data_IF_144030623628
#
_entry.id   IF_144030623628
#
_cell.length_a   1.000
_cell.length_b   1.000
_cell.length_c   1.000
_cell.angle_alpha   90.00
_cell.angle_beta   90.00
_cell.angle_gamma   90.00
#
_symmetry.space_group_name_H-M   'P 1'
#
loop_
_entity.id
_entity.type
_entity.pdbx_description
1 polymer ?
#
# COMPACT_ATOMS: atom_id res chain seq x y z
N UNK A 1 3.69 16.69 6.87
CA UNK A 1 2.36 17.59 6.01
C UNK A 1 1.34 16.40 6.67
N UNK A 2 0.34 17.64 6.23
CA UNK A 2 -1.37 16.64 7.15
C UNK A 2 -2.09 16.71 5.85
N UNK A 3 -3.04 15.71 5.90
CA UNK A 3 -4.17 15.90 4.71
C UNK A 3 -5.59 15.21 5.95
N UNK A 4 -6.22 15.81 5.06
CA UNK A 4 -7.75 15.70 6.16
C UNK A 4 -8.80 15.04 4.83
N UNK A 5 -9.27 13.95 5.04
CA UNK A 5 -9.98 13.52 4.71
C UNK A 5 -11.76 13.27 5.03
N UNK A 6 -12.46 14.23 4.18
CA UNK A 6 -13.95 14.47 4.55
C UNK A 6 -14.61 13.48 3.91
N UNK A 7 -15.45 12.49 4.97
CA UNK A 7 -16.65 11.75 4.20
C UNK A 7 -18.00 12.75 4.00
N UNK A 8 -19.54 11.65 4.35
CA UNK A 8 -20.35 12.33 3.95
C UNK A 8 -21.43 12.72 5.06
N UNK A 9 -20.48 12.16 6.21
CA UNK A 9 -20.77 12.30 8.02
C UNK A 9 -19.72 13.79 8.14
N UNK A 10 -18.99 14.23 7.58
CA UNK A 10 -17.96 14.89 8.10
C UNK A 10 -16.32 14.16 7.94
N UNK A 11 -15.27 14.38 8.91
CA UNK A 11 -13.88 14.40 9.18
C UNK A 11 -14.22 12.72 9.36
N UNK A 12 -13.27 11.77 8.30
CA UNK A 12 -13.50 10.56 8.65
C UNK A 12 -12.09 9.91 9.11
N UNK A 13 -10.73 10.63 7.93
CA UNK A 13 -9.15 10.19 8.55
C UNK A 13 -8.52 11.54 8.62
N UNK A 14 -7.37 11.56 9.52
CA UNK A 14 -6.50 12.28 8.85
C UNK A 14 -5.01 12.05 8.98
N UNK A 15 -4.25 12.05 7.86
CA UNK A 15 -2.82 11.52 6.83
C UNK A 15 -2.15 12.68 7.37
N UNK A 16 -1.24 12.02 8.37
CA UNK A 16 0.35 12.13 8.80
C UNK A 16 1.39 11.76 7.96
N UNK A 17 2.03 12.94 7.33
CA UNK A 17 3.29 12.48 6.38
C UNK A 17 4.63 12.54 7.36
N UNK A 18 5.38 11.77 7.03
CA UNK A 18 6.77 12.04 7.72
C UNK A 18 7.23 12.49 9.26
N UNK A 19 6.44 11.90 9.78
CA UNK A 19 6.09 12.68 11.37
C UNK A 19 6.34 11.25 12.34
N UNK A 20 6.93 11.79 13.54
CA UNK A 20 7.35 10.72 14.77
C UNK A 20 5.36 10.18 15.68
N UNK A 21 5.41 8.95 15.14
CA UNK A 21 4.18 7.89 15.55
C UNK A 21 3.32 8.55 17.08
N UNK A 22 4.31 8.80 18.00
CA UNK A 22 4.31 9.02 19.62
C UNK A 22 3.43 10.65 19.36
N UNK A 23 4.55 11.11 18.76
CA UNK A 23 3.92 12.52 19.17
C UNK A 23 2.21 12.99 18.40
N UNK A 24 2.35 12.36 17.33
CA UNK A 24 1.08 12.44 16.11
C UNK A 24 0.05 12.05 16.89
N UNK A 25 0.14 10.77 17.59
CA UNK A 25 -0.86 9.93 18.50
C UNK A 25 -1.23 11.00 19.70
N UNK A 26 -0.65 11.65 20.45
CA UNK A 26 -1.17 12.35 21.48
C UNK A 26 -1.96 13.68 21.10
N UNK A 27 -1.26 14.43 19.74
CA UNK A 27 -1.44 15.63 19.69
C UNK A 27 -2.81 15.37 18.48
N UNK A 28 -3.36 14.29 17.95
CA UNK A 28 -4.39 13.64 17.22
C UNK A 28 -5.38 13.73 17.94
N UNK A 29 -5.17 12.86 19.15
CA UNK A 29 -6.51 12.58 20.29
C UNK A 29 -7.14 14.13 20.72
N UNK A 30 -6.14 15.33 20.75
CA UNK A 30 -6.40 16.48 21.21
C UNK A 30 -7.38 16.88 20.40
N UNK A 31 -6.65 17.28 18.92
CA UNK A 31 -6.98 18.33 17.77
C UNK A 31 -8.21 17.22 17.14
N UNK A 32 -8.52 16.03 16.98
CA UNK A 32 -9.31 15.46 15.85
C UNK A 32 -10.05 14.22 16.67
N UNK A 33 -10.99 14.35 17.97
CA UNK A 33 -11.59 13.71 18.64
C UNK A 33 -12.10 12.71 18.32
N UNK A 34 -11.88 11.36 18.47
CA UNK A 34 -13.12 10.34 18.12
C UNK A 34 -12.86 9.96 16.21
N UNK A 35 -11.56 10.61 15.53
CA UNK A 35 -11.24 10.23 14.00
C UNK A 35 -10.32 9.45 13.96
N UNK A 36 -10.34 8.23 13.30
CA UNK A 36 -9.12 7.69 12.80
C UNK A 36 -8.42 8.57 12.09
N UNK A 37 -7.10 7.92 12.06
CA UNK A 37 -5.75 8.68 11.58
C UNK A 37 -4.64 7.46 10.93
N UNK A 38 -3.64 7.76 10.03
CA UNK A 38 -2.24 7.22 9.84
C UNK A 38 -1.59 7.93 9.82
N UNK A 39 -0.55 7.27 9.91
CA UNK A 39 1.51 8.08 9.44
C UNK A 39 1.69 7.21 8.55
N UNK A 40 1.86 8.05 7.33
CA UNK A 40 2.91 7.73 6.36
C UNK A 40 4.27 8.37 6.59
N UNK A 41 5.25 7.11 5.96
CA UNK A 41 6.71 7.64 6.18
C UNK A 41 7.07 7.15 4.64
N UNK A 42 7.63 7.89 4.20
CA UNK A 42 8.65 7.63 3.05
C UNK A 42 10.16 6.93 3.25
N UNK A 43 10.56 6.38 1.99
CA UNK A 43 11.51 5.99 2.23
C UNK A 43 11.89 6.68 0.92
N UNK A 44 13.96 6.66 1.35
CA UNK A 44 14.28 7.01 -0.11
C UNK A 44 14.29 6.50 -1.40
N UNK A 45 14.24 7.13 -2.55
CA UNK A 45 13.54 6.55 -3.83
C UNK A 45 14.72 5.56 -4.79
N UNK A 46 14.80 4.77 -5.34
CA UNK A 46 15.92 3.77 -5.58
C UNK A 46 15.36 3.78 -7.34
N UNK A 47 16.19 3.97 -8.31
CA UNK A 47 15.91 4.35 -9.82
C UNK A 47 14.28 5.02 -9.90
N UNK A 48 14.28 6.45 -9.18
CA UNK A 48 12.48 6.62 -9.34
C UNK A 48 11.45 6.14 -8.50
N UNK A 49 11.32 4.53 -8.15
CA UNK A 49 10.52 4.30 -7.57
C UNK A 49 10.85 4.63 -6.16
N UNK A 50 9.51 4.33 -4.92
CA UNK A 50 9.40 4.94 -3.84
C UNK A 50 8.65 4.22 -3.03
N UNK A 51 9.45 4.06 -2.39
CA UNK A 51 8.40 3.26 -0.74
C UNK A 51 7.82 3.62 0.03
N UNK A 52 6.96 3.69 0.44
CA UNK A 52 5.59 4.31 1.32
C UNK A 52 4.80 3.01 2.98
N UNK A 53 5.47 3.65 4.13
CA UNK A 53 5.17 3.17 4.44
C UNK A 53 3.29 3.67 5.68
N UNK A 54 2.49 2.92 5.71
CA UNK A 54 1.44 3.26 6.43
C UNK A 54 1.26 3.15 7.16
N UNK A 55 0.89 3.56 8.55
CA UNK A 55 0.17 2.73 9.91
C UNK A 55 -1.04 3.03 10.03
N UNK A 56 -2.18 2.30 10.11
CA UNK A 56 -3.22 3.38 10.36
C UNK A 56 -3.90 2.76 12.07
N UNK A 57 -4.45 3.62 12.33
CA UNK A 57 -4.79 4.55 14.01
C UNK A 57 -5.75 3.96 14.07
N UNK A 58 -6.39 3.52 15.09
CA UNK A 58 -8.01 3.79 15.80
C UNK A 58 -7.91 4.96 16.10
N UNK A 59 -9.38 6.04 16.36
CA UNK A 59 -9.18 7.15 17.27
C UNK A 59 -8.45 7.20 18.49
N UNK A 60 -8.43 6.18 19.23
CA UNK A 60 -7.77 6.31 20.67
C UNK A 60 -6.38 5.62 20.45
N UNK A 61 -5.56 5.81 19.49
CA UNK A 61 -4.29 5.77 18.83
C UNK A 61 -3.80 4.31 18.68
N UNK A 62 -4.64 3.48 19.17
CA UNK A 62 -4.34 2.13 18.77
C UNK A 62 -3.92 1.65 17.65
N UNK A 63 -2.44 0.99 16.94
CA UNK A 63 -2.64 0.28 15.54
C UNK A 63 -3.53 -0.46 15.28
N UNK A 64 -4.26 -0.30 13.78
CA UNK A 64 -4.78 -1.34 13.17
C UNK A 64 -4.48 -2.35 12.38
N UNK A 65 -3.55 -1.39 11.05
CA UNK A 65 -3.59 -2.26 9.86
C UNK A 65 -1.88 -1.41 9.90
N UNK A 66 -0.85 -2.02 8.92
CA UNK A 66 -0.03 -2.06 8.65
C UNK A 66 0.06 -2.07 6.91
N UNK A 67 0.62 -1.30 6.01
CA UNK A 67 0.37 -1.27 4.34
C UNK A 67 2.04 -0.68 4.15
N UNK A 68 2.79 -1.21 3.22
CA UNK A 68 3.53 -1.24 2.12
C UNK A 68 3.27 -1.14 1.17
N UNK A 69 3.77 -0.01 0.22
CA UNK A 69 3.50 0.49 -0.85
C UNK A 69 4.57 0.75 -1.97
N UNK A 70 4.70 0.54 -3.01
CA UNK A 70 5.57 0.50 -4.12
C UNK A 70 5.02 1.77 -5.22
N UNK A 71 5.45 2.71 -5.19
CA UNK A 71 5.05 3.68 -6.13
C UNK A 71 6.41 3.71 -7.16
N UNK A 72 5.59 3.83 -8.26
CA UNK A 72 6.70 4.10 -9.82
C UNK A 72 7.46 5.19 -10.12
N UNK A 73 7.83 5.67 -10.61
CA UNK A 73 8.71 7.07 -11.16
C UNK A 73 7.24 8.04 -11.84
N UNK A 74 6.44 7.64 -11.99
CA UNK A 74 4.94 8.25 -12.10
C UNK A 74 3.82 8.82 -11.18
N UNK A 75 4.76 8.08 -9.59
CA UNK A 75 3.80 8.18 -8.47
C UNK A 75 2.71 7.30 -8.65
N UNK A 76 2.52 6.21 -9.10
CA UNK A 76 1.72 5.58 -9.00
C UNK A 76 1.67 4.22 -8.49
N UNK A 77 0.86 3.98 -7.68
CA UNK A 77 1.01 3.20 -6.39
C UNK A 77 0.85 1.32 -7.15
N UNK A 78 1.84 0.76 -7.57
CA UNK A 78 1.88 -0.74 -8.06
C UNK A 78 2.24 -1.59 -7.61
N UNK A 79 1.83 -1.46 -6.30
CA UNK A 79 1.80 -2.84 -5.14
C UNK A 79 1.88 -2.00 -4.13
N UNK A 80 0.73 -3.15 -3.24
CA UNK A 80 1.21 -3.22 -1.70
C UNK A 80 1.05 -4.11 -1.51
N UNK A 81 1.37 -4.00 0.04
CA UNK A 81 1.32 -5.30 1.25
C UNK A 81 0.22 -4.95 1.96
N UNK A 82 -0.53 -5.87 2.52
CA UNK A 82 -1.13 -5.81 3.82
C UNK A 82 -0.68 -6.35 4.51
N UNK A 83 -0.37 -5.91 6.25
CA UNK A 83 -0.28 -6.24 7.07
C UNK A 83 -1.49 -6.69 8.55
N UNK A 84 -1.93 -7.77 8.91
CA UNK A 84 -2.44 -7.50 10.11
C UNK A 84 -1.51 -7.02 11.19
N UNK A 85 -2.35 -6.54 12.77
CA UNK A 85 -2.04 -5.81 13.90
C UNK A 85 -0.80 -6.60 14.02
N UNK A 86 -0.60 -8.18 14.25
CA UNK A 86 0.61 -8.83 14.43
C UNK A 86 1.64 -8.53 13.79
N UNK A 87 1.66 -7.98 12.67
CA UNK A 87 2.86 -7.56 11.53
C UNK A 87 3.03 -9.03 10.44
N UNK A 88 1.99 -9.70 10.58
CA UNK A 88 1.85 -10.94 9.83
C UNK A 88 1.47 -10.66 8.13
N UNK A 89 1.76 -10.85 6.71
CA UNK A 89 1.13 -10.51 5.73
C UNK A 89 0.07 -11.08 5.70
N UNK A 90 -0.95 -10.32 5.61
CA UNK A 90 -2.14 -10.40 5.01
C UNK A 90 -2.71 -11.06 3.41
N UNK A 91 -2.32 -9.69 2.92
CA UNK A 91 -2.45 -10.13 1.64
C UNK A 91 -1.23 -9.42 0.25
N UNK A 92 -1.18 -9.35 -1.00
CA UNK A 92 -0.35 -8.64 -1.53
C UNK A 92 -1.12 -8.42 -2.79
N UNK A 93 -1.14 -7.06 -2.88
CA UNK A 93 -1.65 -6.28 -4.33
C UNK A 93 -0.97 -5.85 -5.34
N UNK A 94 -0.98 -6.11 -6.41
CA UNK A 94 -0.45 -5.06 -7.63
C UNK A 94 -1.73 -4.87 -8.94
N UNK A 95 -0.89 -3.26 -9.34
CA UNK A 95 -2.04 -2.40 -9.99
C UNK A 95 -1.24 -2.58 -11.79
N UNK A 96 -1.97 -2.70 -12.56
CA UNK A 96 -1.91 -2.44 -13.90
C UNK A 96 -2.73 -1.51 -14.60
N UNK A 97 -1.90 -0.24 -14.93
CA UNK A 97 -2.94 1.17 -15.17
C UNK A 97 -2.48 1.11 -16.60
N UNK A 98 -3.85 1.29 -17.42
CA UNK A 98 -4.08 1.29 -18.77
C UNK A 98 -3.85 2.80 -18.90
N UNK A 99 -3.49 3.80 -18.15
CA UNK A 99 -3.15 5.38 -18.07
C UNK A 99 -2.87 5.92 -17.05
N UNK A 100 -2.20 6.92 -16.35
CA UNK A 100 -1.86 7.66 -15.25
C UNK A 100 -3.36 7.61 -14.68
N UNK A 101 -4.60 7.70 -15.39
CA UNK A 101 -5.55 8.14 -14.30
C UNK A 101 -6.34 6.87 -13.95
N UNK A 102 -5.88 5.77 -14.85
CA UNK A 102 -6.93 4.71 -14.88
C UNK A 102 -6.42 2.92 -14.57
N UNK A 103 -6.79 2.62 -13.81
CA UNK A 103 -6.67 1.03 -13.56
C UNK A 103 -7.14 0.31 -14.08
N UNK A 104 -6.13 -0.50 -14.94
CA UNK A 104 -7.20 -1.45 -15.74
C UNK A 104 -7.19 -2.92 -14.87
N UNK A 105 -6.45 -3.28 -14.63
CA UNK A 105 -5.69 -4.49 -13.38
C UNK A 105 -5.52 -4.70 -12.60
N UNK A 106 -6.13 -5.51 -11.65
CA UNK A 106 -6.09 -5.44 -9.93
C UNK A 106 -5.28 -6.80 -9.92
N UNK A 107 -4.09 -7.51 -9.48
CA UNK A 107 -3.80 -8.57 -9.10
C UNK A 107 -3.66 -8.86 -7.83
N UNK A 108 -4.05 -9.75 -7.10
CA UNK A 108 -4.30 -10.50 -5.67
C UNK A 108 -3.20 -11.39 -5.60
N UNK A 109 -3.12 -11.50 -4.82
CA UNK A 109 -1.75 -12.84 -3.90
C UNK A 109 -2.21 -12.79 -3.15
N UNK A 110 -1.67 -14.55 -2.86
CA UNK A 110 -1.76 -14.76 -1.14
C UNK A 110 -0.36 -14.42 -0.52
N UNK A 111 -0.23 -14.63 0.97
CA UNK A 111 0.90 -14.33 1.75
C UNK A 111 2.23 -14.54 1.38
N UNK A 112 1.91 -16.16 0.75
CA UNK A 112 2.82 -16.68 -0.24
C UNK A 112 3.63 -16.85 -1.44
N UNK A 113 2.90 -15.56 -1.72
CA UNK A 113 3.11 -14.99 -3.30
C UNK A 113 2.29 -15.75 -4.55
N UNK A 114 1.51 -16.34 -4.43
CA UNK A 114 0.68 -16.91 -5.23
C UNK A 114 -0.58 -16.46 -5.84
N UNK A 115 -0.46 -16.04 -7.38
CA UNK A 115 -1.53 -15.04 -7.53
C UNK A 115 -3.09 -16.06 -6.87
N UNK A 116 -4.54 -15.52 -6.49
CA UNK A 116 -5.51 -16.18 -6.14
C UNK A 116 -6.43 -15.34 -7.22
N UNK A 117 -6.40 -13.93 -7.64
CA UNK A 117 -7.11 -13.31 -8.59
C UNK A 117 -6.35 -12.43 -9.54
N UNK A 118 -7.28 -12.26 -10.74
CA UNK A 118 -7.42 -10.73 -11.48
C UNK A 118 -8.62 -10.37 -11.49
N UNK A 119 -8.67 -9.21 -11.29
CA UNK A 119 -10.02 -8.30 -11.59
C UNK A 119 -9.40 -7.63 -12.84
N UNK A 120 -10.06 -7.51 -14.15
CA UNK A 120 -10.26 -6.59 -14.92
C UNK A 120 -11.46 -5.48 -13.94
N UNK A 121 -11.24 -4.25 -13.75
CA UNK A 121 -11.91 -2.79 -13.05
C UNK A 121 -12.93 -2.47 -13.85
N UNK A 122 -12.04 -1.98 -15.40
CA UNK A 122 -13.65 -1.61 -16.35
C UNK A 122 -14.87 -2.32 -16.76
N UNK A 123 -14.61 -3.80 -16.54
CA UNK A 123 -15.88 -4.83 -16.70
C UNK A 123 -16.40 -5.53 -15.67
N UNK A 124 -15.69 -5.14 -14.13
CA UNK A 124 -15.64 -5.43 -12.82
C UNK A 124 -15.60 -7.15 -12.82
N UNK A 125 -14.80 -7.60 -13.59
CA UNK A 125 -15.11 -9.45 -13.51
C UNK A 125 -13.48 -10.11 -13.27
N UNK A 126 -13.59 -10.89 -13.31
CA UNK A 126 -12.37 -11.93 -12.71
C UNK A 126 -11.89 -12.95 -14.30
N UNK A 127 -10.22 -11.86 -14.26
CA UNK A 127 -9.91 -12.71 -15.89
C UNK A 127 -8.94 -13.87 -15.08
N UNK A 128 -8.96 -14.46 -16.01
CA UNK A 128 -7.71 -15.61 -16.19
C UNK A 128 -6.27 -15.09 -16.29
N UNK A 129 -5.58 -15.27 -15.26
CA UNK A 129 -4.19 -15.33 -14.91
C UNK A 129 -3.59 -15.32 -15.89
N UNK A 130 -3.21 -16.45 -16.71
CA UNK A 130 -2.44 -16.40 -17.72
C UNK A 130 -2.65 -16.14 -18.85
N UNK A 131 -4.22 -15.69 -18.98
CA UNK A 131 -4.56 -14.81 -20.51
C UNK A 131 -3.69 -13.76 -20.96
N UNK A 132 -3.82 -12.61 -19.45
CA UNK A 132 -3.34 -11.58 -19.16
C UNK A 132 -2.19 -11.42 -19.14
N UNK A 133 -1.68 -12.13 -18.33
CA UNK A 133 0.03 -12.21 -17.78
C UNK A 133 1.31 -11.74 -19.11
N UNK A 134 0.74 -12.59 -20.23
CA UNK A 134 1.61 -12.68 -21.40
C UNK A 134 1.14 -11.11 -22.27
N UNK A 135 0.16 -10.58 -22.11
CA UNK A 135 -0.24 -9.20 -22.68
C UNK A 135 0.58 -8.21 -21.98
N UNK A 136 1.35 -7.92 -20.73
CA UNK A 136 2.00 -7.41 -20.04
C UNK A 136 3.05 -6.56 -20.15
N UNK A 137 3.44 -5.11 -20.33
CA UNK A 137 4.29 -4.84 -20.57
C UNK A 137 5.74 -5.63 -19.63
N UNK A 138 5.05 -6.18 -18.30
CA UNK A 138 6.72 -6.40 -17.75
C UNK A 138 5.99 -7.97 -16.93
N UNK A 139 5.68 -9.13 -17.65
CA UNK A 139 4.99 -10.37 -17.18
C UNK A 139 5.49 -10.91 -16.06
N UNK A 140 7.35 -10.59 -15.67
CA UNK A 140 7.75 -11.16 -14.81
C UNK A 140 7.72 -10.39 -13.57
N UNK A 141 7.17 -9.42 -13.63
CA UNK A 141 6.59 -8.36 -12.54
C UNK A 141 5.39 -8.87 -11.56
N UNK A 142 4.48 -9.49 -12.40
CA UNK A 142 3.05 -9.80 -12.04
C UNK A 142 3.34 -10.81 -12.01
N UNK A 143 3.85 -11.96 -12.28
CA UNK A 143 4.42 -13.31 -12.27
C UNK A 143 4.34 -13.88 -10.51
N UNK A 144 4.56 -13.34 -9.77
CA UNK A 144 4.91 -13.50 -8.80
C UNK A 144 4.20 -12.53 -7.67
N UNK A 145 3.85 -12.72 -6.67
CA UNK A 145 3.12 -11.55 -5.49
C UNK A 145 5.03 -10.39 -4.86
N UNK A 146 5.62 -11.27 -4.63
CA UNK A 146 7.05 -10.67 -4.14
C UNK A 146 8.05 -10.06 -5.03
N UNK A 147 7.75 -10.40 -6.45
CA UNK A 147 8.77 -10.31 -7.59
C UNK A 147 8.33 -8.58 -8.01
N UNK A 148 9.27 -7.79 -8.24
CA UNK A 148 9.96 -6.20 -7.88
C UNK A 148 10.16 -5.99 -9.55
N UNK A 149 9.69 -4.86 -10.01
CA UNK A 149 10.28 -4.22 -11.08
C UNK A 149 11.49 -4.60 -11.63
N UNK A 150 11.87 -4.50 -12.91
CA UNK A 150 13.65 -5.18 -13.36
C UNK A 150 14.48 -3.92 -12.78
N UNK A 151 13.87 -2.98 -12.73
CA UNK A 151 14.90 -1.88 -12.04
C UNK A 151 15.13 -1.72 -10.17
N UNK A 152 14.53 -2.36 -9.86
CA UNK A 152 14.51 -3.14 -8.75
C UNK A 152 15.13 -4.51 -8.48
N UNK A 153 15.54 -5.18 -9.44
CA UNK A 153 16.27 -6.15 -9.52
C UNK A 153 17.44 -6.67 -8.56
N UNK A 154 17.48 -7.43 -7.39
CA UNK A 154 18.40 -7.82 -6.83
C UNK A 154 17.76 -7.06 -5.26
N UNK A 155 17.07 -5.81 -4.96
CA UNK A 155 16.67 -5.51 -3.80
C UNK A 155 15.67 -6.09 -2.87
N UNK A 156 15.55 -5.76 -2.11
CA UNK A 156 14.73 -6.63 -0.65
C UNK A 156 13.42 -5.70 -0.84
N UNK A 157 11.68 -6.07 -0.71
CA UNK A 157 11.01 -5.18 0.04
C UNK A 157 11.29 -4.75 1.53
N UNK A 158 11.42 -3.77 1.54
CA UNK A 158 11.70 -3.19 2.90
C UNK A 158 11.07 -3.91 3.87
N UNK A 159 11.61 -3.84 5.57
CA UNK A 159 10.62 -4.44 6.22
C UNK A 159 10.19 -3.76 6.69
N UNK A 160 8.41 -4.50 7.53
CA UNK A 160 7.48 -3.63 7.87
C UNK A 160 8.39 -3.13 9.18
N UNK A 161 9.18 -4.25 10.19
CA UNK A 161 9.52 -4.07 11.51
C UNK A 161 10.22 -3.04 11.90
N UNK A 162 11.20 -2.52 10.95
CA UNK A 162 12.17 -1.53 10.86
C UNK A 162 11.33 0.02 11.50
N UNK A 163 10.19 -0.26 10.85
CA UNK A 163 9.17 0.88 10.68
C UNK A 163 7.73 1.59 12.04
N UNK A 164 7.62 -0.47 12.39
CA UNK A 164 6.55 -0.21 13.34
C UNK A 164 7.09 -0.68 14.83
N UNK A 165 6.70 -0.01 15.67
CA UNK A 165 6.90 -0.19 17.19
C UNK A 165 5.53 -1.01 17.27
N UNK A 166 6.00 -2.38 17.18
CA UNK A 166 5.11 -3.67 17.67
C UNK A 166 5.70 -3.64 19.08
N UNK A 167 4.94 -3.40 20.34
CA UNK A 167 4.93 -3.72 21.70
C UNK A 167 4.14 -5.06 22.21
#
# INVERSE_FOLDING_TARGET
MRLELYGRDGLHDVYYYNGESESITADHAVDYPGSTFAVVRTEEALAGFRWEFTTRYTAEGSPRLFMTHLFDPADLEIMNLDYIRTGELRAITKFWYESADSIGLVFEYQPDGKNVDVTNLEEGESVPFEAVLRALPEPDFYAEGFALPPQLAGTSIPPVGDHFHLE
#
